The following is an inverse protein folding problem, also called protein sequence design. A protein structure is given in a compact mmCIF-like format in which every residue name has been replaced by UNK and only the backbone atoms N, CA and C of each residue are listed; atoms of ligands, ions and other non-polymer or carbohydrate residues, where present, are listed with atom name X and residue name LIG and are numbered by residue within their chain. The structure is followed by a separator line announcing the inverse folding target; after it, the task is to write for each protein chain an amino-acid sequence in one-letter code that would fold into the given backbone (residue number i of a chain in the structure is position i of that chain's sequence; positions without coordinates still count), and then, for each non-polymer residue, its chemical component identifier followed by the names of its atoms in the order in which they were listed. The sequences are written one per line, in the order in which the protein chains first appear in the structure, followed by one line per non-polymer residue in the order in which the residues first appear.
data_IF_256228484560
#
_entry.id   IF_256228484560
#
_cell.length_a   1.000
_cell.length_b   1.000
_cell.length_c   1.000
_cell.angle_alpha   90.00
_cell.angle_beta   90.00
_cell.angle_gamma   90.00
#
_symmetry.space_group_name_H-M   'P 1'
#
loop_
_entity.id
_entity.type
_entity.pdbx_description
1 polymer ?
#
# COMPACT_ATOMS: atom_id res chain seq x y z
N UNK A 1 13.92 -14.11 -23.22
CA UNK A 1 14.23 -15.42 -21.88
C UNK A 1 14.39 -14.32 -20.43
N UNK A 2 14.90 -13.15 -20.27
CA UNK A 2 15.18 -12.84 -18.98
C UNK A 2 13.73 -12.57 -18.49
N UNK A 3 12.56 -11.92 -19.45
CA UNK A 3 11.54 -11.02 -18.77
C UNK A 3 10.53 -12.09 -18.41
N UNK A 4 10.31 -13.63 -18.98
CA UNK A 4 9.83 -14.58 -18.09
C UNK A 4 10.06 -15.49 -16.95
N UNK A 5 11.62 -15.43 -16.98
CA UNK A 5 12.07 -16.08 -15.25
C UNK A 5 11.92 -15.11 -14.62
N UNK A 6 12.46 -13.46 -14.76
CA UNK A 6 11.75 -12.52 -13.91
C UNK A 6 10.44 -12.86 -13.39
N UNK A 7 9.20 -12.49 -14.17
CA UNK A 7 7.85 -13.29 -14.03
C UNK A 7 7.41 -13.89 -13.20
N UNK A 8 8.44 -15.38 -13.77
CA UNK A 8 8.09 -16.78 -12.85
C UNK A 8 8.37 -16.58 -11.28
N UNK A 9 9.91 -16.29 -11.26
CA UNK A 9 10.33 -16.12 -9.64
C UNK A 9 9.80 -15.11 -8.62
N UNK A 10 9.52 -13.74 -9.74
CA UNK A 10 7.99 -12.90 -8.41
C UNK A 10 6.74 -13.49 -8.52
N UNK A 11 6.03 -14.15 -9.09
CA UNK A 11 5.20 -14.95 -9.26
C UNK A 11 5.06 -16.38 -8.02
N UNK A 12 5.90 -16.83 -8.10
CA UNK A 12 5.97 -17.44 -7.16
C UNK A 12 6.56 -17.52 -5.57
N UNK A 13 7.13 -15.89 -5.40
CA UNK A 13 7.78 -16.16 -4.22
C UNK A 13 6.67 -14.69 -3.23
N UNK A 14 5.71 -14.04 -4.71
CA UNK A 14 5.07 -13.27 -3.84
C UNK A 14 4.13 -13.71 -2.90
N UNK A 15 3.55 -14.42 -2.95
CA UNK A 15 2.60 -14.82 -1.81
C UNK A 15 3.50 -14.74 0.02
N UNK A 16 4.43 -15.03 -0.13
CA UNK A 16 5.71 -15.16 0.68
C UNK A 16 6.06 -13.71 1.33
N UNK A 17 6.29 -12.91 -0.24
CA UNK A 17 6.51 -11.55 0.15
C UNK A 17 5.50 -10.62 0.36
N UNK A 18 4.22 -10.88 0.75
CA UNK A 18 3.11 -10.67 0.98
C UNK A 18 2.71 -10.47 2.44
N UNK A 19 3.51 -11.91 2.80
CA UNK A 19 3.24 -12.04 4.18
C UNK A 19 4.41 -11.69 4.77
N UNK A 20 5.24 -11.51 4.65
CA UNK A 20 6.49 -11.00 5.05
C UNK A 20 6.46 -9.53 5.62
N UNK A 21 6.30 -8.65 4.37
CA UNK A 21 6.13 -7.42 4.21
C UNK A 21 4.99 -6.82 5.29
N UNK A 22 4.06 -7.75 5.43
CA UNK A 22 2.64 -7.18 6.23
C UNK A 22 3.06 -7.46 7.74
N UNK A 23 3.54 -8.56 7.72
CA UNK A 23 4.46 -9.06 9.58
C UNK A 23 5.48 -7.76 9.47
N UNK A 24 6.19 -7.21 9.14
CA UNK A 24 7.05 -6.33 8.77
C UNK A 24 6.63 -5.12 9.53
N UNK A 25 5.73 -4.37 9.02
CA UNK A 25 5.22 -3.06 8.87
C UNK A 25 4.29 -2.86 9.99
N UNK A 26 3.53 -4.15 10.61
CA UNK A 26 2.96 -4.54 11.82
C UNK A 26 3.57 -4.52 13.18
N UNK A 27 4.96 -5.35 12.52
CA UNK A 27 5.66 -5.33 14.28
C UNK A 27 6.57 -4.07 14.17
N UNK A 28 7.16 -3.57 13.29
CA UNK A 28 7.76 -2.26 13.05
C UNK A 28 7.27 -0.71 14.19
N UNK A 29 5.77 -1.02 13.55
CA UNK A 29 4.51 0.10 14.47
C UNK A 29 4.46 -0.53 15.94
N UNK A 30 3.60 -1.87 15.90
CA UNK A 30 3.98 -1.89 17.34
C UNK A 30 5.27 -1.78 18.72
N UNK A 31 6.04 -2.09 17.99
CA UNK A 31 7.54 -1.84 18.26
C UNK A 31 7.62 -0.40 18.40
N UNK A 32 7.51 0.54 17.38
CA UNK A 32 7.68 1.76 17.69
C UNK A 32 6.81 2.04 18.73
N UNK A 33 5.20 2.05 18.54
CA UNK A 33 4.71 2.46 19.34
C UNK A 33 5.11 2.49 20.90
N UNK A 34 4.92 1.05 20.94
CA UNK A 34 6.03 0.30 22.41
C UNK A 34 6.71 1.20 23.39
N UNK A 35 7.79 1.58 22.15
CA UNK A 35 9.73 1.71 22.73
C UNK A 35 9.17 3.16 23.11
N UNK A 36 7.80 4.19 22.37
CA UNK A 36 8.46 5.44 22.77
C UNK A 36 7.19 6.37 23.44
N UNK A 37 7.52 6.69 24.88
CA UNK A 37 6.56 6.42 26.20
C UNK A 37 5.63 7.86 26.51
N UNK A 38 5.78 8.20 24.97
CA UNK A 38 5.14 10.04 25.12
C UNK A 38 3.98 9.70 23.72
N UNK A 39 4.11 8.67 22.72
CA UNK A 39 3.73 8.63 21.76
C UNK A 39 2.37 8.30 21.84
N UNK A 40 1.14 8.70 21.44
CA UNK A 40 0.00 8.42 21.35
C UNK A 40 -0.68 8.09 19.81
N UNK A 41 -1.17 6.69 20.19
CA UNK A 41 -1.32 6.04 18.41
C UNK A 41 -2.47 6.70 18.00
N UNK A 42 -3.32 6.72 18.81
CA UNK A 42 -4.42 7.39 18.29
C UNK A 42 -4.81 9.09 17.72
N UNK A 43 -4.26 9.59 18.10
CA UNK A 43 -3.65 11.11 18.10
C UNK A 43 -2.39 11.18 17.30
N UNK A 44 -1.08 10.58 17.49
CA UNK A 44 -0.54 11.12 16.21
C UNK A 44 0.05 10.17 15.45
N UNK A 45 0.01 10.87 14.15
CA UNK A 45 0.18 9.86 12.71
C UNK A 45 1.44 9.04 12.93
N UNK A 46 1.01 7.97 12.09
CA UNK A 46 2.17 6.95 11.92
C UNK A 46 3.64 7.67 11.46
N UNK A 47 3.69 8.57 11.14
CA UNK A 47 4.48 9.57 10.21
C UNK A 47 5.43 10.61 11.33
N UNK A 48 4.32 10.68 12.23
CA UNK A 48 4.96 11.16 13.73
C UNK A 48 6.24 10.48 14.85
N UNK A 49 6.16 8.85 14.22
CA UNK A 49 7.14 8.09 15.14
C UNK A 49 8.87 8.82 14.86
N UNK A 50 8.71 9.06 13.55
CA UNK A 50 10.04 9.78 12.66
C UNK A 50 10.95 10.42 13.61
N UNK A 51 9.87 11.41 14.86
CA UNK A 51 10.84 12.50 15.55
C UNK A 51 11.29 11.35 17.23
N UNK A 52 10.57 10.32 17.35
CA UNK A 52 11.25 9.68 18.51
C UNK A 52 12.04 8.56 18.18
N UNK A 53 13.09 8.73 19.62
CA UNK A 53 14.57 7.65 19.33
C UNK A 53 14.03 6.65 18.65
N UNK A 54 12.78 5.76 18.39
CA UNK A 54 12.97 4.48 17.72
C UNK A 54 11.94 4.37 16.26
N UNK A 55 12.11 5.98 15.53
CA UNK A 55 11.33 6.20 14.68
C UNK A 55 11.87 5.57 13.28
N UNK A 56 13.61 5.47 13.33
CA UNK A 56 13.87 4.40 11.83
C UNK A 56 13.20 2.95 11.56
N UNK A 57 12.53 2.71 13.00
CA UNK A 57 11.73 1.46 12.52
C UNK A 57 10.30 1.74 11.71
N UNK A 58 9.48 2.81 11.61
CA UNK A 58 8.83 3.21 11.01
C UNK A 58 8.92 3.23 9.13
N UNK A 59 10.28 3.48 9.23
CA UNK A 59 10.91 4.01 7.95
C UNK A 59 11.31 2.52 6.94
N UNK A 60 11.49 1.15 8.09
CA UNK A 60 11.76 0.08 7.34
C UNK A 60 9.96 -0.74 7.57
N UNK A 61 9.15 -0.57 7.96
CA UNK A 61 8.02 -0.91 8.00
C UNK A 61 7.37 -0.16 6.21
N UNK A 62 7.91 1.00 6.28
CA UNK A 62 7.15 1.88 4.81
C UNK A 62 8.48 1.37 3.76
N UNK A 63 9.31 0.94 3.82
CA UNK A 63 10.21 0.21 2.70
C UNK A 63 10.17 -1.24 2.37
N UNK A 64 9.25 -1.83 3.37
CA UNK A 64 8.67 -2.94 3.28
C UNK A 64 7.27 -3.00 2.42
N UNK A 65 6.82 -2.10 2.52
CA UNK A 65 5.44 -1.67 1.90
C UNK A 65 5.79 -0.76 0.74
N UNK A 66 6.81 -0.54 0.25
CA UNK A 66 7.06 0.30 -0.96
C UNK A 66 7.76 -1.24 -1.71
N UNK A 67 8.28 -1.52 -1.20
CA UNK A 67 9.12 -3.01 -1.82
C UNK A 67 8.02 -3.75 -2.44
N UNK A 68 6.94 -4.04 -1.72
CA UNK A 68 5.80 -5.11 -2.01
C UNK A 68 4.99 -4.59 -3.06
N UNK A 69 5.07 -3.00 -3.24
CA UNK A 69 4.43 -2.54 -3.96
C UNK A 69 5.10 -2.76 -5.74
N UNK A 70 6.51 -2.32 -5.35
CA UNK A 70 7.33 -3.12 -6.75
C UNK A 70 7.56 -4.34 -7.38
N UNK A 71 7.30 -5.22 -6.05
CA UNK A 71 6.89 -6.85 -6.72
C UNK A 71 5.28 -7.07 -7.42
N UNK A 72 4.69 -6.23 -6.51
CA UNK A 72 2.91 -6.01 -7.62
C UNK A 72 3.29 -5.86 -9.15
N UNK A 73 4.40 -4.29 -9.04
CA UNK A 73 3.89 -3.50 -10.47
C UNK A 73 5.17 -4.59 -11.30
N UNK A 74 6.05 -5.40 -10.39
CA UNK A 74 7.25 -5.77 -11.61
C UNK A 74 6.32 -7.32 -12.08
N UNK A 75 5.53 -7.94 -11.63
CA UNK A 75 5.01 -9.05 -11.66
C UNK A 75 3.56 -8.65 -12.82
N UNK A 76 2.73 -7.56 -12.10
CA UNK A 76 1.74 -7.48 -13.29
C UNK A 76 1.89 -6.77 -14.34
N UNK A 77 3.46 -5.82 -14.73
CA UNK A 77 3.61 -5.34 -15.93
C UNK A 77 4.95 -6.21 -16.74
N UNK A 78 5.02 -7.21 -16.13
CA UNK A 78 6.24 -8.61 -16.77
C UNK A 78 4.94 -9.29 -17.71
N UNK A 79 3.58 -9.58 -17.13
CA UNK A 79 2.62 -10.59 -17.28
C UNK A 79 2.01 -10.64 -18.70
N UNK A 80 1.65 -11.26 -19.06
CA UNK A 80 0.91 -11.44 -20.65
C UNK A 80 -0.19 -10.65 -21.11
N UNK A 81 -1.10 -10.72 -19.27
CA UNK A 81 -1.99 -10.01 -19.31
C UNK A 81 -2.24 -8.38 -19.79
N UNK A 82 -1.12 -7.81 -19.18
CA UNK A 82 -0.78 -6.47 -19.04
C UNK A 82 -0.92 -6.01 -20.47
N UNK A 83 -0.38 -6.90 -21.52
CA UNK A 83 0.07 -6.93 -22.94
C UNK A 83 -1.32 -6.53 -23.92
N UNK A 84 -2.25 -7.26 -23.36
CA UNK A 84 -3.71 -7.12 -23.75
C UNK A 84 -4.73 -6.45 -23.09
N UNK A 85 -4.85 -6.61 -21.68
CA UNK A 85 -5.80 -5.69 -21.05
C UNK A 85 -5.09 -4.29 -20.59
N UNK A 86 -5.41 -3.78 -20.98
CA UNK A 86 -4.97 -2.00 -20.50
C UNK A 86 -5.13 -1.75 -19.13
N UNK A 87 -6.47 -2.34 -18.13
CA UNK A 87 -6.91 -2.21 -16.65
C UNK A 87 -5.51 -2.70 -16.15
N UNK A 88 -5.53 -4.38 -16.30
CA UNK A 88 -4.48 -4.95 -15.65
C UNK A 88 -2.84 -3.92 -15.76
N UNK A 89 -2.86 -3.22 -16.82
CA UNK A 89 -1.83 -2.64 -17.46
C UNK A 89 -1.90 -1.59 -16.09
N UNK A 90 -2.48 -0.36 -16.05
CA UNK A 90 -2.98 0.67 -15.71
C UNK A 90 -2.75 0.42 -14.05
N UNK A 91 -3.18 -0.77 -13.59
CA UNK A 91 -3.38 -1.05 -12.05
C UNK A 91 -1.75 -1.63 -11.44
N UNK A 92 -0.67 -2.13 -13.13
CA UNK A 92 0.40 -2.11 -12.12
C UNK A 92 1.27 -1.02 -12.37
N UNK A 93 1.32 0.12 -12.67
CA UNK A 93 1.19 1.07 -13.07
C UNK A 93 1.29 2.03 -11.96
N UNK A 94 -0.33 2.25 -11.56
CA UNK A 94 -0.49 2.49 -10.22
C UNK A 94 0.35 2.22 -9.00
N UNK A 95 0.23 0.74 -8.68
CA UNK A 95 1.59 0.33 -7.90
C UNK A 95 2.92 0.90 -8.28
N UNK A 96 3.53 0.74 -9.10
CA UNK A 96 4.55 1.36 -9.91
C UNK A 96 4.12 2.84 -8.92
N UNK A 97 4.09 3.96 -8.96
CA UNK A 97 3.53 4.98 -8.58
C UNK A 97 3.49 4.53 -7.36
N UNK A 98 2.53 4.32 -6.32
CA UNK A 98 3.11 3.74 -5.12
C UNK A 98 3.91 3.52 -4.43
N UNK A 99 5.05 2.40 -5.10
CA UNK A 99 6.31 2.57 -4.47
C UNK A 99 7.27 3.46 -4.65
N UNK A 100 6.86 4.32 -5.83
CA UNK A 100 7.88 5.87 -6.00
C UNK A 100 7.14 6.83 -4.45
N UNK A 101 6.33 6.64 -3.94
CA UNK A 101 5.86 7.49 -3.34
C UNK A 101 5.69 6.69 -1.69
N UNK A 102 6.37 5.51 -1.55
CA UNK A 102 6.76 5.52 -0.58
C UNK A 102 8.08 5.31 -0.16
N UNK A 103 8.91 5.25 -1.39
CA UNK A 103 10.50 6.31 -1.28
C UNK A 103 10.35 7.62 -1.45
N UNK A 104 9.17 8.52 -1.53
CA UNK A 104 9.30 9.63 -1.20
C UNK A 104 8.97 9.90 -0.04
N UNK A 105 7.78 9.31 0.80
CA UNK A 105 8.00 9.36 2.01
C UNK A 105 8.95 8.63 2.69
N UNK A 106 9.80 8.05 2.95
CA UNK A 106 10.89 7.73 3.54
C UNK A 106 12.21 8.65 3.51
N UNK A 107 12.10 9.39 2.75
CA UNK A 107 13.35 10.46 2.03
C UNK A 107 12.83 11.64 2.78
N UNK A 108 11.85 12.14 2.61
CA UNK A 108 10.81 13.71 3.10
C UNK A 108 10.39 13.52 4.15
N UNK A 109 10.60 13.50 5.44
CA UNK A 109 10.08 13.51 6.75
C UNK A 109 8.98 14.47 7.19
N UNK A 110 7.71 14.35 7.18
CA UNK A 110 6.55 15.03 8.04
C UNK A 110 7.35 16.35 8.54
N UNK A 111 6.62 17.24 8.91
CA UNK A 111 6.84 17.97 9.83
C UNK A 111 6.06 18.11 11.26
N UNK A 112 6.59 18.36 12.57
CA UNK A 112 6.15 18.03 13.99
C UNK A 112 4.94 18.65 14.06
N UNK A 113 3.89 18.27 14.56
CA UNK A 113 2.22 18.41 14.75
C UNK A 113 2.10 18.12 14.08
N UNK A 114 1.00 19.11 13.35
CA UNK A 114 -0.34 18.97 12.63
C UNK A 114 -0.27 20.11 11.60
N UNK A 115 1.10 21.05 11.28
CA UNK A 115 1.42 21.36 10.33
C UNK A 115 2.03 21.76 9.73
N UNK A 116 1.92 22.03 8.28
CA UNK A 116 2.28 21.83 7.10
C UNK A 116 3.31 23.13 7.08
N UNK A 117 4.98 23.07 7.38
CA UNK A 117 5.67 24.40 7.99
C UNK A 117 6.64 24.12 6.83
N UNK A 118 7.48 23.19 6.31
CA UNK A 118 8.32 23.42 5.06
C UNK A 118 8.32 22.43 3.71
N UNK A 119 9.04 22.42 2.89
CA UNK A 119 8.97 21.99 1.78
C UNK A 119 8.65 20.63 1.89
N UNK A 120 9.54 19.64 2.90
CA UNK A 120 9.66 18.71 3.14
C UNK A 120 8.27 17.77 3.18
N UNK A 121 7.83 18.15 4.78
CA UNK A 121 6.41 17.90 5.30
C UNK A 121 5.69 18.21 4.35
N UNK A 122 5.45 18.98 3.37
CA UNK A 122 4.44 19.50 2.10
C UNK A 122 4.47 18.43 1.42
N UNK A 123 5.55 17.89 0.87
CA UNK A 123 5.81 16.89 -0.13
C UNK A 123 5.40 15.40 0.40
N UNK A 124 5.90 15.32 2.05
CA UNK A 124 5.85 14.08 2.33
C UNK A 124 3.84 14.13 2.89
N UNK A 125 3.49 15.23 3.36
CA UNK A 125 1.77 14.92 3.30
C UNK A 125 1.22 14.79 2.15
N UNK A 126 1.58 15.33 1.44
CA UNK A 126 0.58 15.50 -0.38
C UNK A 126 1.19 13.89 -0.81
N UNK A 127 2.01 13.32 -0.88
CA UNK A 127 2.66 12.35 -1.16
C UNK A 127 1.68 11.29 -0.01
N UNK A 128 1.59 11.14 0.70
CA UNK A 128 0.12 10.27 1.79
C UNK A 128 -1.11 10.39 1.37
N UNK A 129 -1.00 11.76 0.93
CA UNK A 129 -2.84 11.92 1.00
C UNK A 129 -2.86 11.16 -1.01
N UNK A 130 -1.76 11.25 -1.65
CA UNK A 130 -1.96 11.07 -2.91
C UNK A 130 -1.48 8.91 -3.13
N UNK A 131 -1.11 8.42 -1.88
CA UNK A 131 -1.42 6.83 -1.50
C UNK A 131 -2.57 6.27 -0.89
N UNK A 132 -2.78 7.41 -0.32
CA UNK A 132 -4.30 6.85 0.40
C UNK A 132 -5.35 6.85 -0.66
N UNK A 133 -5.74 7.71 -1.90
CA UNK A 133 -6.19 7.95 -2.81
C UNK A 133 -5.98 7.10 -3.80
N UNK A 134 -4.80 6.23 -4.02
CA UNK A 134 -4.47 5.27 -4.94
C UNK A 134 -4.75 4.21 -4.58
N UNK A 135 -4.81 3.81 -3.67
CA UNK A 135 -4.45 2.52 -3.08
C UNK A 135 -6.31 2.23 -3.32
N UNK A 136 -7.61 2.47 -3.09
CA UNK A 136 -8.42 2.09 -3.33
C UNK A 136 -9.37 2.13 -4.18
N UNK A 137 -8.41 3.02 -5.55
CA UNK A 137 -8.57 3.15 -6.75
C UNK A 137 -8.23 1.93 -7.53
N UNK A 138 -6.76 1.54 -6.77
CA UNK A 138 -6.15 0.86 -7.52
C UNK A 138 -6.96 -0.56 -7.58
N UNK A 139 -7.17 -0.72 -6.16
CA UNK A 139 -7.95 -1.93 -6.02
C UNK A 139 -9.48 -2.31 -6.71
N UNK A 140 -10.44 -1.24 -6.97
CA UNK A 140 -11.31 -1.15 -7.74
C UNK A 140 -10.98 -1.77 -9.01
N UNK A 141 -9.88 -0.92 -9.57
CA UNK A 141 -9.36 -1.02 -10.90
C UNK A 141 -9.06 -2.38 -11.32
N UNK A 142 -8.07 -2.93 -10.12
CA UNK A 142 -7.76 -4.42 -10.16
C UNK A 142 -9.07 -5.60 -10.34
N UNK A 143 -9.42 -5.67 -9.53
CA UNK A 143 -11.00 -6.07 -9.42
C UNK A 143 -11.70 -6.47 -10.97
N UNK A 144 -12.00 -5.03 -11.57
CA UNK A 144 -12.75 -5.10 -12.84
C UNK A 144 -11.62 -5.89 -13.95
N UNK A 145 -10.06 -5.57 -13.89
CA UNK A 145 -9.49 -6.05 -14.49
C UNK A 145 -9.48 -7.71 -14.08
N UNK A 146 -9.40 -8.31 -13.71
CA UNK A 146 -9.57 -9.28 -13.06
C UNK A 146 -11.06 -10.41 -13.00
N UNK A 147 -11.73 -9.72 -13.25
CA UNK A 147 -13.81 -10.38 -12.92
C UNK A 147 -13.87 -10.71 -13.78
N UNK A 148 -13.65 -11.39 -15.16
CA UNK A 148 -13.70 -12.24 -15.64
C UNK A 148 -13.01 -13.37 -15.98
N UNK A 149 -12.13 -13.64 -14.67
CA UNK A 149 -11.23 -15.01 -14.37
C UNK A 149 -13.00 -15.74 -13.32
N UNK A 150 -13.01 -16.53 -13.27
CA UNK A 150 -14.03 -17.48 -12.71
C UNK A 150 -13.73 -17.64 -11.23
N UNK A 151 -12.13 -17.86 -10.85
CA UNK A 151 -11.75 -18.17 -9.52
C UNK A 151 -11.53 -16.75 -8.98
N UNK A 152 -11.63 -15.33 -9.60
CA UNK A 152 -11.68 -14.03 -8.87
C UNK A 152 -13.15 -13.73 -8.16
N UNK A 153 -13.76 -14.42 -8.29
CA UNK A 153 -15.54 -13.99 -7.12
C UNK A 153 -14.82 -13.33 -5.73
N UNK A 154 -13.88 -14.51 -5.11
CA UNK A 154 -13.18 -14.32 -3.62
C UNK A 154 -12.84 -12.88 -3.34
N UNK A 155 -11.75 -12.77 -4.70
CA UNK A 155 -10.74 -11.50 -4.19
C UNK A 155 -11.51 -10.45 -4.93
N UNK A 156 -12.67 -10.49 -5.83
CA UNK A 156 -13.29 -9.05 -6.30
C UNK A 156 -13.55 -8.81 -5.19
N UNK A 157 -14.70 -9.03 -4.44
CA UNK A 157 -15.33 -9.17 -3.41
C UNK A 157 -15.02 -7.81 -2.16
N UNK A 158 -13.81 -9.09 -1.76
CA UNK A 158 -13.01 -8.78 -1.02
C UNK A 158 -12.11 -7.13 -1.28
N UNK A 159 -11.75 -7.19 -2.65
CA UNK A 159 -10.93 -5.84 -3.16
C UNK A 159 -11.59 -5.00 -3.03
N UNK A 160 -13.39 -5.16 -3.30
CA UNK A 160 -14.25 -3.93 -3.33
C UNK A 160 -14.45 -3.63 -1.86
N UNK A 161 -14.73 -4.42 -1.09
CA UNK A 161 -14.94 -4.23 -0.25
C UNK A 161 -13.90 -2.86 0.71
N UNK A 162 -13.01 -3.85 0.68
CA UNK A 162 -11.17 -2.79 0.75
C UNK A 162 -11.01 -1.91 0.25
N UNK A 163 -11.44 -1.40 -1.04
CA UNK A 163 -11.65 -0.10 -1.97
C UNK A 163 -12.90 0.59 -0.78
N UNK A 164 -13.96 0.20 -1.00
CA UNK A 164 -14.93 1.25 -0.10
C UNK A 164 -14.51 1.72 1.09
N UNK A 165 -13.84 0.28 2.11
CA UNK A 165 -13.28 0.97 3.82
C UNK A 165 -12.26 2.08 3.30
N UNK A 166 -11.40 1.62 2.34
CA UNK A 166 -10.18 2.99 2.44
C UNK A 166 -10.38 4.06 1.73
N UNK A 167 -11.37 3.85 0.69
CA UNK A 167 -12.05 5.27 0.43
C UNK A 167 -12.72 5.68 1.37
N UNK A 168 -13.30 6.04 2.31
CA UNK A 168 -13.96 6.25 2.92
C UNK A 168 -13.03 6.24 4.52
N UNK A 169 -12.23 5.72 4.78
CA UNK A 169 -10.98 6.07 5.70
C UNK A 169 -10.40 7.50 5.23
N UNK A 170 -9.79 6.98 3.70
CA UNK A 170 -8.89 8.20 2.94
C UNK A 170 -9.64 9.88 2.49
N UNK A 171 -11.04 9.40 2.44
CA UNK A 171 -11.41 10.94 2.72
C UNK A 171 -11.47 11.51 4.18
N UNK A 172 -11.53 11.13 4.94
CA UNK A 172 -11.47 11.75 6.27
C UNK A 172 -10.12 12.18 6.61
N UNK A 173 -8.83 11.63 5.62
CA UNK A 173 -7.16 12.10 5.77
C UNK A 173 -7.32 13.49 4.91
N UNK A 174 -8.28 13.62 3.97
CA UNK A 174 -8.39 14.79 3.36
C UNK A 174 -7.99 16.30 4.20
N UNK A 175 -7.41 17.41 3.92
CA UNK A 175 -7.13 18.50 4.81
C UNK A 175 -8.46 19.76 5.13
N UNK A 176 -9.72 18.93 4.32
CA UNK A 176 -10.98 19.30 4.60
C UNK A 176 -11.52 19.25 5.64
N UNK A 177 -11.26 17.91 6.18
CA UNK A 177 -11.74 17.66 7.62
C UNK A 177 -10.98 17.38 9.14
N UNK A 178 -11.63 18.10 9.68
CA UNK A 178 -10.22 18.46 11.16
C UNK A 178 -10.47 17.61 11.57
N UNK A 179 -9.43 16.70 11.41
CA UNK A 179 -9.16 15.03 11.90
C UNK A 179 -8.59 15.38 13.80
N UNK A 180 -9.50 14.76 14.61
CA UNK A 180 -9.37 14.56 15.80
C UNK A 180 -8.42 13.42 16.15
N UNK A 181 -8.06 12.10 14.96
CA UNK A 181 -7.85 11.19 15.67
C UNK A 181 -6.73 10.19 14.39
N UNK A 182 -6.19 11.57 13.70
CA UNK A 182 -5.27 11.03 12.80
C UNK A 182 -4.45 9.30 12.79
N UNK A 183 -3.69 9.54 13.98
CA UNK A 183 -3.36 7.56 14.37
C UNK A 183 -3.77 6.73 13.96
N UNK A 184 -5.44 6.33 14.65
CA UNK A 184 -6.06 5.89 14.13
C UNK A 184 -6.56 5.56 12.90
N UNK A 185 -6.51 6.15 12.22
CA UNK A 185 -6.89 6.91 10.91
C UNK A 185 -6.43 6.28 9.89
N UNK A 186 -5.39 6.39 9.83
CA UNK A 186 -4.11 6.19 8.97
C UNK A 186 -3.66 4.68 9.19
N UNK A 187 -3.28 4.24 10.67
CA UNK A 187 -3.47 2.98 10.98
C UNK A 187 -4.46 2.06 10.29
N UNK A 188 -5.83 2.22 10.33
CA UNK A 188 -6.97 1.51 9.80
C UNK A 188 -6.71 1.64 8.66
N UNK A 189 -6.34 2.98 7.53
CA UNK A 189 -6.20 2.50 6.27
C UNK A 189 -4.83 1.89 5.85
N UNK A 190 -4.34 1.77 6.42
CA UNK A 190 -2.56 1.13 6.24
C UNK A 190 -3.05 -0.50 6.75
N UNK A 191 -3.88 -0.72 7.86
CA UNK A 191 -4.65 -2.44 8.18
C UNK A 191 -5.44 -2.90 6.60
N UNK A 192 -5.95 -1.93 6.32
CA UNK A 192 -6.96 -1.95 4.83
C UNK A 192 -6.43 -2.60 3.81
N UNK A 193 -5.43 -1.84 3.56
CA UNK A 193 -4.19 -2.21 2.65
C UNK A 193 -3.38 -3.04 2.92
N UNK A 194 -2.65 -3.30 3.91
CA UNK A 194 -2.01 -4.98 4.62
C UNK A 194 -2.87 -5.92 4.29
N UNK A 195 -4.32 -5.59 4.72
CA UNK A 195 -4.94 -6.93 5.06
C UNK A 195 -5.81 -7.96 3.11
N UNK A 196 -5.49 -6.49 2.32
CA UNK A 196 -5.78 -6.70 0.55
C UNK A 196 -4.03 -7.14 0.55
N UNK A 197 -3.22 -6.63 1.05
CA UNK A 197 -1.91 -7.39 0.32
C UNK A 197 -1.91 -8.74 0.69
N UNK A 198 -2.15 -9.10 1.66
CA UNK A 198 -1.92 -10.80 2.40
C UNK A 198 -3.24 -11.48 1.51
N UNK A 199 -3.76 -10.86 1.46
CA UNK A 199 -5.06 -11.38 0.85
C UNK A 199 -5.22 -11.93 -0.65
N UNK A 200 -5.91 -10.44 -1.40
CA UNK A 200 -5.94 -10.55 -2.24
C UNK A 200 -4.50 -10.60 -3.25
N UNK A 201 -3.69 -9.99 -2.97
CA UNK A 201 -2.04 -9.32 -3.48
C UNK A 201 -1.48 -11.46 -4.03
N UNK A 202 -1.61 -11.78 -2.54
CA UNK A 202 -1.07 -13.15 -2.32
C UNK A 202 -1.69 -14.13 -3.79
N UNK A 203 -2.96 -13.89 -3.99
CA UNK A 203 -3.84 -14.67 -5.13
C UNK A 203 -3.69 -14.09 -6.41
N UNK A 204 -2.95 -13.14 -6.46
CA UNK A 204 -2.86 -12.62 -8.08
C UNK A 204 -2.04 -13.58 -8.97
N UNK A 205 -1.26 -13.64 -8.47
CA UNK A 205 -0.22 -14.89 -9.86
C UNK A 205 -1.36 -15.52 -10.74
N UNK A 206 -2.42 -16.70 -9.81
CA UNK A 206 -3.10 -17.52 -10.16
C UNK A 206 -4.11 -16.44 -10.89
N UNK A 207 -4.78 -15.27 -10.67
CA UNK A 207 -6.02 -14.61 -11.34
C UNK A 207 -5.35 -13.98 -12.08
N UNK A 208 -4.21 -13.32 -12.80
CA UNK A 208 -3.03 -12.91 -13.49
C UNK A 208 -2.99 -13.22 -14.63
N UNK A 209 -2.36 -14.26 -14.67
CA UNK A 209 -1.93 -15.40 -15.79
C UNK A 209 -2.83 -16.41 -15.96
N UNK A 210 -3.81 -16.67 -15.37
CA UNK A 210 -4.99 -17.32 -16.04
C UNK A 210 -5.56 -16.75 -17.28
N UNK A 211 -6.00 -17.39 -18.82
CA UNK A 211 -6.43 -16.87 -19.66
C UNK A 211 -7.68 -17.03 -19.23
N UNK A 212 -8.65 -15.99 -19.75
CA UNK A 212 -9.97 -15.76 -20.09
C UNK A 212 -9.96 -16.33 -20.97
N UNK A 213 -11.09 -17.60 -20.79
CA UNK A 213 -11.28 -18.56 -21.99
C UNK A 213 -12.44 -17.33 -22.72
#
# INVERSE_FOLDING_TARGET
MIRRRLHETISSSLPIICGLAAATVVICDAMGVSLNSGYNPLNESISDLVFYPWGWLEQLGMAAAGFTQIMFAAFILSSKSARTNHWVRISGLIFAVMSIGFGIITVFKTDPGLGIESLGGGIHVTTVIVLAALFPINCYLLSRAIGNNPDSATILHFSYLMAAIGGLIAFQLLPLNPIRFIGISERLLAGVNLAWIVFAGSHLPHLVDTPVK
#
